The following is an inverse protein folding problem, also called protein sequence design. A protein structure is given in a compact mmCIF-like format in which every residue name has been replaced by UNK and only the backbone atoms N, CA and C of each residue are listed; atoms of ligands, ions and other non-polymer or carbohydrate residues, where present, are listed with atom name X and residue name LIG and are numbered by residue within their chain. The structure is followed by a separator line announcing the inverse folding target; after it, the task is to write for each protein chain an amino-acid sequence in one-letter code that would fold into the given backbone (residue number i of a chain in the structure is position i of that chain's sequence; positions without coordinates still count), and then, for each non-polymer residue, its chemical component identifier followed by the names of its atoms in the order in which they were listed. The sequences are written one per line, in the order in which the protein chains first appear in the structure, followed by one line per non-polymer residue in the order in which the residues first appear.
data_IF_311298159900
#
_entry.id   IF_311298159900
#
_cell.length_a   1.000
_cell.length_b   1.000
_cell.length_c   1.000
_cell.angle_alpha   90.00
_cell.angle_beta   90.00
_cell.angle_gamma   90.00
#
_symmetry.space_group_name_H-M   'P 1'
#
loop_
_entity.id
_entity.type
_entity.pdbx_description
1 polymer ?
#
# COMPACT_ATOMS: atom_id res chain seq x y z
N UNK A 1 4.12 -13.98 -11.75
CA UNK A 1 4.03 -12.60 -11.47
C UNK A 1 4.96 -12.52 -10.21
N UNK A 2 5.72 -11.64 -10.10
CA UNK A 2 6.85 -10.94 -9.25
C UNK A 2 5.83 -10.33 -8.24
N UNK A 3 5.62 -10.32 -7.07
CA UNK A 3 5.13 -9.41 -6.40
C UNK A 3 5.89 -9.32 -4.69
N UNK A 4 6.33 -7.58 -4.33
CA UNK A 4 6.20 -7.38 -2.77
C UNK A 4 5.21 -7.56 -2.08
N UNK A 5 4.96 -8.80 -0.56
CA UNK A 5 4.49 -9.11 0.24
C UNK A 5 4.29 -7.76 0.79
N UNK A 6 3.25 -7.20 1.97
CA UNK A 6 2.97 -6.11 2.55
C UNK A 6 1.85 -6.69 3.40
N UNK A 7 2.11 -6.32 4.91
CA UNK A 7 1.29 -7.51 5.69
C UNK A 7 0.61 -5.49 6.58
N UNK A 8 -0.84 -5.36 6.71
CA UNK A 8 -1.59 -4.94 7.49
C UNK A 8 -2.00 -5.78 8.42
N UNK A 9 -1.96 -5.29 9.68
CA UNK A 9 -1.99 -6.57 10.82
C UNK A 9 -2.04 -7.79 10.80
N UNK A 10 -3.03 -8.32 10.61
CA UNK A 10 -2.45 -10.12 10.50
C UNK A 10 -2.81 -10.32 8.86
N UNK A 11 -3.51 -9.62 8.38
CA UNK A 11 -3.42 -9.59 6.28
C UNK A 11 -2.90 -9.40 5.71
N UNK A 12 -2.60 -10.08 4.81
CA UNK A 12 -1.18 -10.57 3.60
C UNK A 12 -1.65 -9.73 2.43
N UNK A 13 -1.05 -8.86 1.89
CA UNK A 13 -1.29 -8.11 0.96
C UNK A 13 0.06 -7.98 -0.23
N UNK A 14 -0.35 -8.30 -1.57
CA UNK A 14 0.79 -7.77 -2.77
C UNK A 14 0.73 -6.64 -3.64
N UNK A 15 1.74 -6.15 -4.02
CA UNK A 15 1.72 -5.27 -4.96
C UNK A 15 2.73 -5.71 -5.87
N UNK A 16 2.72 -5.39 -7.36
CA UNK A 16 3.54 -6.20 -8.45
C UNK A 16 4.56 -5.46 -8.38
N UNK A 17 5.74 -6.39 -8.27
CA UNK A 17 6.97 -5.49 -8.02
C UNK A 17 7.22 -4.61 -9.00
N UNK A 18 6.75 -4.43 -10.28
CA UNK A 18 6.62 -3.69 -11.29
C UNK A 18 6.41 -2.03 -11.00
N UNK A 19 5.66 -2.13 -9.48
CA UNK A 19 4.94 -0.63 -9.04
C UNK A 19 5.92 -0.35 -7.49
N UNK A 20 6.81 -1.19 -7.22
CA UNK A 20 7.08 -0.84 -6.22
C UNK A 20 8.22 -0.30 -6.39
N UNK A 21 8.60 0.34 -5.72
CA UNK A 21 10.02 1.42 -5.31
C UNK A 21 11.14 1.49 -4.85
N UNK A 22 10.33 1.57 -3.12
CA UNK A 22 11.17 1.39 -2.47
C UNK A 22 10.54 0.97 -1.30
N UNK A 23 11.18 1.16 0.05
CA UNK A 23 10.50 0.93 1.32
C UNK A 23 11.50 2.15 2.38
N UNK A 24 10.59 2.76 2.52
CA UNK A 24 11.43 3.73 3.82
C UNK A 24 11.07 3.24 5.32
N UNK A 25 12.21 3.15 6.00
CA UNK A 25 11.72 2.35 7.56
C UNK A 25 11.95 3.36 8.27
N UNK A 26 10.59 3.90 9.14
CA UNK A 26 10.54 4.39 10.78
C UNK A 26 10.68 5.89 9.45
N UNK A 27 9.65 6.21 8.45
CA UNK A 27 9.25 7.52 7.96
C UNK A 27 9.05 8.64 9.00
N UNK A 28 9.41 9.93 8.50
CA UNK A 28 9.15 11.43 9.10
C UNK A 28 8.19 11.72 8.81
N UNK A 29 7.14 11.12 8.93
CA UNK A 29 5.80 12.08 8.56
C UNK A 29 5.71 13.34 8.83
N UNK A 30 5.32 13.76 7.78
CA UNK A 30 4.85 15.41 7.94
C UNK A 30 3.53 15.60 7.71
N UNK A 31 2.46 16.00 9.16
CA UNK A 31 1.07 16.13 9.24
C UNK A 31 0.15 17.30 8.21
N UNK A 32 -0.46 17.27 7.19
CA UNK A 32 -1.45 17.74 6.56
C UNK A 32 -2.16 18.84 7.34
N UNK A 33 -2.09 20.01 7.03
CA UNK A 33 -3.13 21.21 7.96
C UNK A 33 -4.68 20.70 7.72
N UNK A 34 -5.18 20.06 6.64
CA UNK A 34 -6.31 20.11 6.38
C UNK A 34 -6.20 17.91 6.27
N UNK A 35 -7.03 17.69 7.33
CA UNK A 35 -7.15 15.98 7.21
C UNK A 35 -8.00 15.30 6.33
N UNK A 36 -7.54 15.13 5.63
CA UNK A 36 -8.27 13.85 4.48
C UNK A 36 -8.06 12.51 5.00
N UNK A 37 -9.46 11.78 5.41
CA UNK A 37 -9.10 10.68 6.14
C UNK A 37 -8.14 9.52 5.83
N UNK A 38 -7.72 9.59 4.84
CA UNK A 38 -6.85 8.07 4.29
C UNK A 38 -5.44 8.84 4.63
N UNK A 39 -5.13 10.04 4.36
CA UNK A 39 -3.39 10.46 4.26
C UNK A 39 -3.04 10.45 5.43
N UNK A 40 -2.02 9.81 6.03
CA UNK A 40 -1.32 9.68 7.29
C UNK A 40 -0.40 11.04 7.30
N UNK A 41 0.04 11.07 6.18
CA UNK A 41 1.12 12.41 6.20
C UNK A 41 1.89 12.53 4.69
N UNK A 42 3.16 13.50 4.59
CA UNK A 42 3.67 13.64 3.29
C UNK A 42 5.25 13.08 4.34
N UNK A 43 5.77 12.69 3.15
CA UNK A 43 7.48 12.55 3.82
C UNK A 43 8.36 13.02 2.43
N UNK A 44 9.21 13.71 2.53
CA UNK A 44 10.71 14.19 1.60
C UNK A 44 11.03 13.01 1.27
N UNK A 45 11.09 12.35 0.12
CA UNK A 45 12.21 11.00 -0.74
C UNK A 45 12.99 12.24 -1.32
N UNK A 46 14.11 12.19 -1.43
CA UNK A 46 15.06 12.70 -1.83
C UNK A 46 14.77 13.98 -2.67
N UNK A 47 14.18 15.01 -1.88
CA UNK A 47 13.44 16.43 -3.13
C UNK A 47 12.21 16.09 -3.06
N UNK A 48 11.41 14.71 -3.23
CA UNK A 48 10.30 15.13 -3.54
C UNK A 48 9.14 14.64 -3.00
N UNK A 49 8.34 15.34 -2.73
CA UNK A 49 6.91 15.23 -1.43
C UNK A 49 6.21 14.22 -2.04
N UNK A 50 6.28 12.86 -1.05
CA UNK A 50 5.25 12.22 -1.42
C UNK A 50 4.41 11.75 -0.74
N UNK A 51 3.08 11.89 -0.41
CA UNK A 51 1.50 11.35 0.50
C UNK A 51 1.75 10.03 0.94
N UNK A 52 1.19 9.58 1.87
CA UNK A 52 1.74 8.52 2.56
C UNK A 52 0.17 8.30 3.03
N UNK A 53 -0.51 7.01 2.45
CA UNK A 53 -1.61 6.75 3.04
C UNK A 53 -1.48 6.15 3.59
N UNK A 54 -3.15 5.90 4.49
CA UNK A 54 -2.87 4.87 5.90
C UNK A 54 -3.98 3.60 4.52
N UNK A 55 -2.86 2.65 4.57
CA UNK A 55 -3.43 1.40 3.78
C UNK A 55 -4.53 0.48 4.59
N UNK A 56 -4.18 0.59 6.04
CA UNK A 56 -5.82 0.00 6.76
C UNK A 56 -6.91 0.72 6.31
N UNK A 57 -6.93 1.68 6.57
CA UNK A 57 -7.82 3.01 6.21
C UNK A 57 -8.41 2.32 4.98
N UNK A 58 -7.65 2.45 3.61
CA UNK A 58 -7.85 2.06 2.04
C UNK A 58 -8.71 1.00 2.17
N UNK A 59 -7.99 0.07 2.56
CA UNK A 59 -8.82 -1.32 2.50
C UNK A 59 -10.27 -1.19 3.59
N UNK A 60 -10.73 -0.43 4.52
CA UNK A 60 -11.33 -0.68 5.51
C UNK A 60 -11.05 -1.85 6.33
N UNK A 61 -9.83 -2.06 7.18
CA UNK A 61 -9.68 -2.78 8.28
C UNK A 61 -9.62 -2.17 9.24
N UNK A 62 -9.72 -0.50 9.02
CA UNK A 62 -9.58 0.15 10.58
C UNK A 62 -8.37 1.01 9.96
N UNK A 63 -7.39 1.28 10.92
CA UNK A 63 -6.16 2.80 11.15
C UNK A 63 -5.25 2.14 11.53
N UNK A 64 -3.73 2.37 10.94
CA UNK A 64 -2.30 1.78 11.21
C UNK A 64 -2.19 2.85 12.44
N UNK A 65 -2.00 2.83 13.39
CA UNK A 65 -1.49 3.28 14.83
C UNK A 65 -0.53 4.48 14.63
N UNK A 66 0.74 3.43 13.91
CA UNK A 66 2.21 4.09 14.20
C UNK A 66 2.41 3.39 13.04
N UNK A 67 3.16 4.30 12.03
CA UNK A 67 3.54 4.15 11.12
C UNK A 67 5.29 3.78 10.80
N UNK A 68 5.55 2.40 10.95
CA UNK A 68 6.60 1.70 10.63
C UNK A 68 7.24 1.65 9.28
N UNK A 69 6.39 1.56 8.70
CA UNK A 69 6.89 1.43 7.17
C UNK A 69 6.12 2.15 6.57
N UNK A 70 6.82 2.26 4.93
CA UNK A 70 6.04 2.88 4.22
C UNK A 70 6.79 2.20 2.87
N UNK A 71 6.04 1.26 2.35
CA UNK A 71 5.96 0.55 0.63
C UNK A 71 5.89 1.90 -0.37
N UNK A 72 6.61 2.60 -1.00
CA UNK A 72 6.90 3.70 -2.29
C UNK A 72 6.45 2.83 -3.07
N UNK A 73 5.40 3.40 -3.88
CA UNK A 73 4.57 2.26 -5.16
C UNK A 73 4.18 4.23 -6.54
N UNK A 74 4.81 3.16 -7.47
CA UNK A 74 4.23 4.43 -8.47
C UNK A 74 2.86 4.37 -8.98
N UNK A 75 2.51 5.56 -9.49
CA UNK A 75 1.13 5.57 -9.72
C UNK A 75 1.08 6.79 -11.39
N UNK A 76 0.07 6.55 -11.69
CA UNK A 76 -0.14 7.28 -12.77
C UNK A 76 -0.02 9.37 -12.61
N UNK A 77 -0.09 9.27 -11.34
CA UNK A 77 -0.05 10.71 -10.56
C UNK A 77 1.33 10.92 -9.86
N UNK A 78 2.28 9.72 -9.91
CA UNK A 78 3.60 9.85 -9.18
C UNK A 78 3.35 9.18 -8.01
N UNK A 79 4.92 9.48 -7.75
CA UNK A 79 4.86 8.05 -6.48
C UNK A 79 4.05 8.47 -5.12
N UNK A 80 3.78 7.46 -5.01
CA UNK A 80 2.47 7.32 -3.21
C UNK A 80 3.46 6.44 -2.39
N UNK A 81 2.85 6.48 -0.99
CA UNK A 81 3.49 6.05 -0.17
C UNK A 81 2.46 5.22 0.74
N UNK A 82 2.27 3.96 0.82
CA UNK A 82 1.54 2.98 1.31
C UNK A 82 2.12 2.57 2.77
N UNK A 83 1.63 2.78 3.70
CA UNK A 83 1.80 2.99 5.19
C UNK A 83 1.40 1.16 5.89
N UNK A 84 2.19 0.55 5.93
CA UNK A 84 2.09 -1.03 6.27
C UNK A 84 2.60 -1.26 7.73
N UNK A 85 2.28 -2.55 8.23
CA UNK A 85 2.81 -3.13 9.69
C UNK A 85 3.73 -3.38 9.28
N UNK A 86 4.14 -4.51 8.29
CA UNK A 86 5.39 -5.39 7.88
C UNK A 86 5.26 -5.36 6.20
N UNK A 87 6.87 -5.16 6.02
CA UNK A 87 7.03 -5.19 4.54
C UNK A 87 7.60 -6.89 4.50
N UNK A 88 7.38 -7.80 4.02
CA UNK A 88 7.83 -9.02 3.19
C UNK A 88 9.15 -9.03 2.66
N UNK A 89 9.26 -9.70 2.12
CA UNK A 89 9.89 -10.22 0.75
C UNK A 89 9.07 -10.03 -0.50
N UNK A 90 10.16 -10.09 -2.02
CA UNK A 90 9.40 -10.19 -2.94
C UNK A 90 9.36 -11.80 -3.28
N UNK A 91 7.79 -11.88 -3.68
CA UNK A 91 7.65 -13.60 -4.00
C UNK A 91 7.12 -13.60 -5.58
N UNK A 92 7.53 -14.88 -6.32
CA UNK A 92 6.90 -15.27 -7.03
C UNK A 92 5.08 -16.10 -7.22
N UNK A 93 4.53 -14.98 -7.46
CA UNK A 93 2.79 -15.64 -7.27
C UNK A 93 3.08 -16.67 -8.59
N UNK A 94 1.72 -17.67 -7.99
CA UNK A 94 1.77 -18.14 -9.36
C UNK A 94 -0.32 -17.49 -9.61
N UNK A 95 -0.42 -18.78 -10.53
CA UNK A 95 -2.06 -17.78 -10.83
C UNK A 95 -3.41 -17.58 -9.69
N UNK A 96 -3.90 -16.33 -9.62
CA UNK A 96 -5.37 -15.76 -9.14
C UNK A 96 -5.93 -17.36 -8.93
N UNK A 97 -6.35 -17.53 -7.72
CA UNK A 97 -7.14 -18.45 -6.88
C UNK A 97 -8.68 -17.95 -6.59
N UNK A 98 -8.83 -16.87 -6.96
CA UNK A 98 -9.87 -16.12 -7.04
C UNK A 98 -10.04 -14.83 -7.05
N UNK A 99 -11.31 -14.57 -6.95
CA UNK A 99 -11.60 -12.85 -7.26
C UNK A 99 -11.60 -12.12 -6.00
N UNK A 100 -11.53 -10.87 -5.42
CA UNK A 100 -11.93 -9.94 -4.33
C UNK A 100 -13.06 -9.05 -4.68
N UNK A 101 -14.12 -9.17 -3.77
CA UNK A 101 -14.81 -7.90 -3.49
C UNK A 101 -14.37 -6.49 -2.68
N UNK A 102 -13.46 -6.45 -2.44
CA UNK A 102 -12.77 -5.45 -1.53
C UNK A 102 -12.07 -4.47 -2.87
N UNK A 103 -12.66 -3.31 -2.68
CA UNK A 103 -12.11 -1.81 -3.69
C UNK A 103 -10.90 -1.74 -3.61
N UNK A 104 -10.34 -1.91 -4.37
CA UNK A 104 -8.82 -1.17 -4.52
C UNK A 104 -7.80 -2.61 -4.44
N UNK A 105 -8.49 -3.75 -4.76
CA UNK A 105 -7.88 -5.07 -4.88
C UNK A 105 -8.13 -5.76 -6.25
N UNK A 106 -7.38 -6.21 -6.55
CA UNK A 106 -7.24 -7.36 -7.66
C UNK A 106 -6.86 -8.76 -8.00
N UNK A 107 -8.16 -9.92 -7.41
CA UNK A 107 -7.51 -10.97 -7.16
C UNK A 107 -6.77 -11.58 -5.81
N UNK A 108 -6.93 -13.02 -5.35
CA UNK A 108 -5.76 -13.61 -4.41
C UNK A 108 -5.08 -14.48 -4.61
N UNK A 109 -4.36 -14.79 -4.42
CA UNK A 109 -3.57 -15.86 -4.42
C UNK A 109 -2.79 -16.92 -3.21
N UNK A 110 -2.38 -17.54 -3.53
CA UNK A 110 -2.00 -18.57 -2.47
C UNK A 110 -0.82 -18.32 -2.44
N UNK A 111 -0.39 -18.59 -0.80
CA UNK A 111 0.63 -18.29 -0.46
C UNK A 111 1.35 -19.16 1.04
N UNK A 112 1.06 -20.63 0.24
CA UNK A 112 1.63 -21.56 1.39
C UNK A 112 0.12 -22.15 1.97
N UNK A 113 0.27 -21.84 3.12
CA UNK A 113 -1.29 -22.07 3.88
C UNK A 113 -2.01 -20.58 4.08
N UNK A 114 -1.37 -19.30 3.59
CA UNK A 114 -1.86 -18.17 3.86
C UNK A 114 -2.44 -17.67 2.44
N UNK A 115 -3.09 -16.66 2.39
CA UNK A 115 -3.87 -16.19 1.11
C UNK A 115 -3.06 -14.72 1.10
N UNK A 116 -2.63 -14.20 -0.27
CA UNK A 116 -2.10 -12.74 -0.08
C UNK A 116 -3.45 -12.21 -1.26
N UNK A 117 -3.69 -11.22 -1.21
CA UNK A 117 -4.53 -10.22 -1.63
C UNK A 117 -4.01 -9.33 -2.92
N UNK A 118 -3.96 -8.94 -3.94
CA UNK A 118 -2.81 -8.54 -4.58
C UNK A 118 -3.88 -6.85 -4.78
N UNK A 119 -2.81 -5.53 -4.20
CA UNK A 119 -3.55 -4.56 -4.26
C UNK A 119 -3.24 -3.86 -5.99
N UNK A 120 -4.53 -3.34 -6.69
CA UNK A 120 -4.38 -2.50 -7.59
C UNK A 120 -4.09 -0.80 -7.27
N UNK A 121 -2.79 -0.63 -7.07
CA UNK A 121 -2.37 0.41 -6.60
C UNK A 121 -3.22 1.28 -6.90
N UNK A 122 -3.05 2.06 -8.77
CA UNK A 122 -4.19 3.00 -9.41
C UNK A 122 -5.35 2.93 -8.69
N UNK A 123 -6.16 1.78 -8.33
CA UNK A 123 -7.55 2.47 -7.83
C UNK A 123 -7.79 2.14 -6.68
N UNK A 124 -6.85 2.08 -5.79
CA UNK A 124 -6.80 2.22 -4.73
C UNK A 124 -6.27 3.33 -3.98
N UNK A 125 -5.45 3.82 -4.80
CA UNK A 125 -5.05 5.70 -4.36
C UNK A 125 -6.07 6.89 -5.17
N UNK A 126 -6.47 6.13 -6.48
CA UNK A 126 -6.82 7.21 -6.68
C UNK A 126 -7.84 8.17 -6.18
N UNK A 127 -9.08 7.56 -5.57
CA UNK A 127 -10.41 7.89 -4.71
C UNK A 127 -9.71 9.29 -3.73
N UNK A 128 -8.87 8.47 -3.31
CA UNK A 128 -8.25 9.76 -1.96
C UNK A 128 -7.04 10.55 -2.29
N UNK A 129 -6.30 10.27 -3.56
CA UNK A 129 -5.10 11.13 -4.01
C UNK A 129 -6.15 12.44 -4.95
N UNK A 130 -7.39 12.44 -5.48
CA UNK A 130 -8.25 13.19 -5.55
C UNK A 130 -9.08 14.09 -5.54
N UNK A 131 -8.70 13.88 -3.68
CA UNK A 131 -10.32 14.01 -3.56
C UNK A 131 -10.09 15.89 -3.06
N UNK A 132 -11.20 16.36 -3.50
CA UNK A 132 -11.85 17.90 -3.88
C UNK A 132 -12.70 18.66 -2.62
#
# INVERSE_FOLDING_TARGET
MRALLLSVGVDVFAVPITVAREVVVAPKLTALPIATTAVAGLINLRGDIVPVFDTAMLLGLGTIPSVAYVAVVETGLGPAGLAVTEVGESVELGESIGDTDVPGTVGAYALGTKVAVMIDVEALVAPAGTAT
#
